data_IF_179816585702
#
_entry.id   IF_179816585702
#
_cell.length_a   1.000
_cell.length_b   1.000
_cell.length_c   1.000
_cell.angle_alpha   90.00
_cell.angle_beta   90.00
_cell.angle_gamma   90.00
#
_symmetry.space_group_name_H-M   'P 1'
#
loop_
_entity.id
_entity.type
_entity.pdbx_description
1 polymer ?
#
# COMPACT_ATOMS: atom_id res chain seq x y z
N UNK A 1 14.92 -8.66 4.71
CA UNK A 1 15.68 -7.65 4.11
C UNK A 1 13.93 -6.65 3.84
N UNK A 2 14.52 -5.79 4.64
CA UNK A 2 13.08 -4.70 4.95
C UNK A 2 12.80 -4.11 3.73
N UNK A 3 12.09 -4.14 2.66
CA UNK A 3 12.35 -3.58 0.90
C UNK A 3 11.12 -2.51 1.57
N UNK A 4 10.49 -1.91 2.11
CA UNK A 4 9.53 -0.51 2.73
C UNK A 4 10.37 0.72 2.48
N UNK A 5 11.89 0.37 2.84
CA UNK A 5 12.62 1.45 3.23
C UNK A 5 13.91 1.83 1.88
N UNK A 6 13.91 2.58 1.05
CA UNK A 6 14.51 3.13 -0.01
C UNK A 6 15.59 2.53 0.39
N UNK A 7 16.25 2.73 0.72
CA UNK A 7 17.74 2.26 1.54
C UNK A 7 18.18 0.99 1.19
N UNK A 8 17.54 0.89 1.07
CA UNK A 8 17.35 -0.87 1.33
C UNK A 8 17.16 -1.15 -0.06
N UNK A 9 16.41 -0.99 -0.99
CA UNK A 9 16.35 -1.12 -2.30
C UNK A 9 17.88 -1.13 -3.16
N UNK A 10 18.59 -2.14 -3.16
CA UNK A 10 20.37 -1.97 -3.50
C UNK A 10 20.14 -1.33 -5.08
N UNK A 11 19.58 -1.89 -5.92
CA UNK A 11 19.66 -1.64 -7.82
C UNK A 11 18.33 -1.31 -8.19
N UNK A 12 18.03 -1.00 -9.25
CA UNK A 12 16.39 -1.16 -10.18
C UNK A 12 15.91 -1.95 -9.72
N UNK A 13 14.89 -1.81 -9.07
CA UNK A 13 14.06 -2.74 -9.31
C UNK A 13 12.41 -2.59 -9.35
N UNK A 14 11.88 -3.69 -10.09
CA UNK A 14 10.37 -3.22 -10.18
C UNK A 14 9.36 -4.38 -9.30
N UNK A 15 8.79 -4.37 -8.21
CA UNK A 15 7.67 -4.86 -7.11
C UNK A 15 6.40 -5.15 -8.08
N UNK A 16 6.12 -6.64 -8.75
CA UNK A 16 4.84 -6.75 -8.90
C UNK A 16 4.09 -7.01 -7.94
N UNK A 17 2.95 -6.40 -7.33
CA UNK A 17 1.96 -7.01 -6.03
C UNK A 17 1.36 -8.14 -6.57
N UNK A 18 1.83 -9.38 -7.23
CA UNK A 18 0.53 -10.75 -7.64
C UNK A 18 -0.26 -10.69 -6.76
N UNK A 19 -1.20 -11.06 -7.30
CA UNK A 19 -2.73 -11.33 -6.88
C UNK A 19 -3.02 -10.63 -5.16
N UNK A 20 -2.94 -9.43 -5.24
CA UNK A 20 -3.26 -8.59 -4.19
C UNK A 20 -4.95 -8.83 -4.52
N UNK A 21 -5.60 -9.27 -2.72
CA UNK A 21 -7.03 -8.98 -2.66
C UNK A 21 -7.72 -7.80 -2.52
N UNK A 22 -6.20 -6.99 -2.56
CA UNK A 22 -7.10 -5.75 -1.83
C UNK A 22 -7.43 -4.47 -3.00
N UNK A 23 -8.19 -3.78 -3.05
CA UNK A 23 -8.93 -2.35 -3.58
C UNK A 23 -7.70 -1.49 -3.48
N UNK A 24 -6.48 -1.48 -3.03
CA UNK A 24 -5.18 -0.43 -2.64
C UNK A 24 -3.85 -1.39 -3.09
N UNK A 25 -3.35 0.01 -3.14
CA UNK A 25 -1.76 0.01 -3.07
C UNK A 25 -1.38 1.47 -2.32
N UNK A 26 0.23 1.65 -1.95
CA UNK A 26 0.03 2.76 -1.32
C UNK A 26 1.83 3.00 -1.23
N UNK A 27 2.13 3.86 -1.31
CA UNK A 27 3.22 4.62 -0.87
C UNK A 27 3.49 5.55 0.54
N UNK A 28 4.36 5.41 1.44
CA UNK A 28 4.90 6.46 2.74
C UNK A 28 6.56 6.88 2.34
N UNK A 29 6.45 8.60 2.71
CA UNK A 29 7.58 9.33 2.88
C UNK A 29 7.93 9.36 4.24
N UNK A 30 8.72 8.84 4.85
CA UNK A 30 8.76 9.05 6.14
C UNK A 30 9.49 10.29 6.69
N UNK A 31 9.97 10.97 5.81
CA UNK A 31 10.64 12.74 5.66
C UNK A 31 9.53 13.54 5.57
N UNK A 32 8.53 13.68 5.17
CA UNK A 32 6.81 14.59 4.81
C UNK A 32 6.27 14.13 5.36
N UNK A 33 6.18 12.80 6.63
CA UNK A 33 5.02 12.41 7.06
C UNK A 33 3.80 12.36 6.77
N UNK A 34 4.02 11.67 5.14
CA UNK A 34 3.31 12.02 4.22
C UNK A 34 3.29 10.23 3.53
N UNK A 35 2.32 10.03 2.46
CA UNK A 35 1.70 8.82 1.63
C UNK A 35 1.02 9.30 0.62
N UNK A 36 1.15 8.17 -0.68
CA UNK A 36 0.10 8.47 -1.82
C UNK A 36 -0.45 6.98 -1.49
N UNK A 37 -1.78 6.84 -1.82
CA UNK A 37 -2.61 5.49 -2.21
C UNK A 37 -3.54 5.69 -3.05
N UNK A 38 -2.99 4.87 -3.82
CA UNK A 38 -3.84 4.15 -4.88
C UNK A 38 -5.15 3.20 -4.45
N UNK A 39 -6.76 3.70 -5.09
CA UNK A 39 -7.83 2.67 -4.57
C UNK A 39 -8.70 2.84 -5.78
N UNK A 40 -9.06 1.63 -6.12
CA UNK A 40 -9.52 1.39 -7.66
C UNK A 40 -9.91 -0.54 -7.26
N UNK A 41 -11.37 -0.64 -7.75
CA UNK A 41 -11.38 -2.11 -7.48
C UNK A 41 -10.63 -3.06 -8.65
N UNK A 42 -10.06 -3.90 -7.52
CA UNK A 42 -8.91 -4.63 -8.13
C UNK A 42 -9.57 -5.73 -9.05
N UNK A 43 -10.75 -6.32 -9.24
CA UNK A 43 -11.21 -6.73 -10.46
C UNK A 43 -11.14 -6.43 -11.92
N UNK A 44 -11.05 -5.07 -11.74
CA UNK A 44 -10.84 -3.67 -13.04
C UNK A 44 -9.61 -3.41 -13.20
N UNK A 45 -8.51 -2.92 -11.77
CA UNK A 45 -7.27 -2.49 -11.88
C UNK A 45 -6.44 -3.29 -10.85
N UNK A 46 -5.90 -4.53 -11.80
CA UNK A 46 -5.34 -5.49 -10.88
C UNK A 46 -3.92 -5.69 -10.60
N UNK A 47 -3.49 -4.66 -11.76
CA UNK A 47 -1.99 -4.03 -11.84
C UNK A 47 -1.86 -3.11 -10.66
N UNK A 48 -0.62 -3.39 -9.83
CA UNK A 48 0.09 -3.21 -8.96
C UNK A 48 1.49 -3.23 -9.03
N UNK A 49 2.27 -2.14 -9.14
CA UNK A 49 3.70 -2.03 -9.46
C UNK A 49 4.28 -1.04 -8.76
N UNK A 50 5.54 -1.34 -7.84
CA UNK A 50 6.40 -0.55 -7.40
C UNK A 50 7.83 -0.17 -8.41
N UNK A 51 8.71 0.89 -8.40
CA UNK A 51 9.64 0.81 -9.47
C UNK A 51 10.56 2.11 -8.54
N UNK A 52 11.58 1.51 -8.44
CA UNK A 52 12.86 2.82 -7.82
C UNK A 52 14.12 2.28 -8.70
N UNK A 53 15.09 3.42 -8.68
CA UNK A 53 16.40 3.07 -9.23
C UNK A 53 16.96 2.63 -8.31
N UNK A 54 16.82 2.17 -7.05
CA UNK A 54 17.08 1.81 -5.94
C UNK A 54 18.57 2.95 -5.10
N UNK A 55 19.29 2.22 -4.24
CA UNK A 55 20.10 3.38 -3.89
C UNK A 55 21.73 2.74 -3.98
N UNK A 56 21.80 2.48 -4.89
CA UNK A 56 23.41 2.20 -5.22
C UNK A 56 23.89 3.55 -5.64
N UNK A 57 25.13 3.53 -5.92
CA UNK A 57 25.89 4.69 -7.36
C UNK A 57 25.03 5.10 -7.98
N UNK A 58 24.61 4.16 -9.30
CA UNK A 58 24.00 4.06 -10.20
C UNK A 58 22.78 4.63 -10.35
N UNK A 59 21.74 4.31 -9.15
CA UNK A 59 20.46 5.29 -9.15
C UNK A 59 20.38 6.03 -8.23
N UNK A 60 21.62 6.60 -6.91
CA UNK A 60 21.96 8.13 -7.19
C UNK A 60 22.03 9.03 -8.12
N UNK A 61 23.14 7.97 -9.19
CA UNK A 61 23.23 9.04 -10.60
C UNK A 61 21.59 9.05 -10.87
N UNK A 62 21.33 9.01 -10.89
CA UNK A 62 19.66 9.00 -11.64
C UNK A 62 19.08 9.96 -11.08
N UNK A 63 19.08 9.47 -9.72
CA UNK A 63 18.03 10.37 -9.04
C UNK A 63 18.32 11.97 -8.68
N UNK A 64 20.09 12.18 -9.09
CA UNK A 64 20.69 13.60 -9.15
C UNK A 64 20.51 14.33 -10.64
N UNK A 65 19.82 13.43 -11.76
CA UNK A 65 20.18 13.42 -12.83
C UNK A 65 17.74 13.67 -13.23
N UNK A 66 17.65 13.38 -12.81
CA UNK A 66 16.28 13.63 -12.61
C UNK A 66 15.40 14.82 -11.77
N UNK A 67 16.28 14.94 -10.66
CA UNK A 67 15.79 15.95 -9.98
C UNK A 67 16.76 17.02 -9.56
N UNK A 68 16.34 18.17 -9.36
CA UNK A 68 17.27 19.37 -8.82
C UNK A 68 17.92 19.26 -7.49
N UNK A 69 16.86 19.06 -6.52
CA UNK A 69 16.91 19.32 -5.40
C UNK A 69 15.72 18.15 -4.24
N UNK A 70 15.07 17.37 -5.17
CA UNK A 70 13.78 16.63 -4.44
C UNK A 70 14.43 15.22 -3.90
N UNK A 71 15.65 14.49 -4.99
CA UNK A 71 15.97 13.55 -4.11
C UNK A 71 15.86 12.61 -4.84
N UNK A 72 15.86 11.47 -4.06
CA UNK A 72 15.09 9.93 -4.80
C UNK A 72 14.35 9.72 -4.84
N UNK A 73 13.20 9.06 -5.70
CA UNK A 73 11.39 8.66 -6.24
C UNK A 73 11.49 7.35 -6.42
N UNK A 74 9.79 7.59 -6.04
CA UNK A 74 9.49 5.95 -6.54
C UNK A 74 8.61 6.25 -6.92
N UNK A 75 8.06 4.99 -7.81
CA UNK A 75 7.22 5.29 -9.08
C UNK A 75 6.01 3.97 -8.72
N UNK A 76 4.65 4.63 -8.14
CA UNK A 76 3.61 3.84 -7.80
C UNK A 76 2.70 3.84 -9.33
N UNK A 77 2.87 2.83 -10.24
CA UNK A 77 2.02 1.83 -11.64
C UNK A 77 0.83 1.23 -11.16
N UNK A 78 0.00 1.57 -11.56
CA UNK A 78 -1.54 0.62 -11.79
C UNK A 78 -1.56 0.47 -13.07
N UNK A 79 -2.21 -0.77 -13.01
CA UNK A 79 -2.42 -1.22 -14.50
C UNK A 79 -3.99 -1.94 -14.25
N UNK A 80 -4.88 -1.35 -15.14
CA UNK A 80 -5.83 -1.58 -15.76
C UNK A 80 -6.40 -2.86 -16.65
N UNK A 81 -7.15 -3.93 -16.10
CA UNK A 81 -7.28 -5.06 -17.16
C UNK A 81 -6.46 -5.92 -17.02
N UNK A 82 -5.33 -5.96 -16.64
CA UNK A 82 -4.03 -6.82 -16.60
C UNK A 82 -3.36 -6.64 -15.19
N UNK A 83 -3.08 -7.71 -14.83
CA UNK A 83 -2.00 -8.04 -13.48
C UNK A 83 -0.50 -7.91 -13.94
N UNK A 84 -0.14 -8.60 -14.76
CA UNK A 84 1.27 -8.15 -15.46
C UNK A 84 1.48 -7.73 -16.14
N UNK A 85 2.77 -7.53 -16.88
CA UNK A 85 3.39 -7.10 -18.28
C UNK A 85 3.71 -8.29 -19.25
N UNK A 86 3.80 -8.51 -20.72
CA UNK A 86 2.68 -7.39 -21.56
C UNK A 86 1.53 -8.09 -21.37
N UNK A 87 0.24 -6.97 -21.49
CA UNK A 87 -0.92 -6.63 -21.93
C UNK A 87 -0.91 -7.17 -23.23
N UNK A 88 -1.81 -8.20 -24.14
CA UNK A 88 -2.00 -7.88 -25.58
C UNK A 88 -3.58 -8.14 -26.02
N UNK A 89 -4.16 -7.46 -24.86
CA UNK A 89 -5.41 -7.23 -25.50
C UNK A 89 -5.72 -6.37 -26.23
N UNK A 90 -6.64 -6.13 -27.04
CA UNK A 90 -7.63 -5.21 -27.90
C UNK A 90 -8.20 -4.48 -27.60
N UNK A 91 -8.71 -3.37 -28.28
CA UNK A 91 -10.32 -2.64 -27.55
C UNK A 91 -11.24 -3.26 -29.78
N UNK A 92 -12.27 -3.57 -29.49
CA UNK A 92 -12.92 -4.32 -30.58
C UNK A 92 -13.78 -2.83 -30.79
N UNK A 93 -14.16 -3.21 -32.35
CA UNK A 93 -14.79 -2.08 -33.03
C UNK A 93 -16.09 -2.11 -32.63
N UNK A 94 -16.11 -0.21 -32.05
CA UNK A 94 -17.45 -0.06 -31.25
C UNK A 94 -17.40 -0.31 -29.56
N UNK A 95 -16.12 -1.14 -29.42
CA UNK A 95 -16.33 -1.72 -27.68
C UNK A 95 -15.91 -0.05 -26.65
N UNK A 96 -16.25 0.06 -25.76
CA UNK A 96 -15.97 0.67 -25.01
C UNK A 96 -15.36 0.13 -23.66
N UNK A 97 -14.20 0.73 -22.89
CA UNK A 97 -13.98 -0.11 -21.55
C UNK A 97 -14.16 1.23 -20.69
N UNK A 98 -14.43 1.63 -19.49
CA UNK A 98 -14.51 2.08 -18.60
C UNK A 98 -13.72 1.86 -17.39
N UNK A 99 -13.60 2.34 -16.17
CA UNK A 99 -12.43 2.48 -15.22
C UNK A 99 -12.13 4.13 -14.15
N UNK A 100 -11.99 3.92 -12.99
CA UNK A 100 -12.02 4.64 -12.22
C UNK A 100 -10.81 4.43 -11.26
N UNK A 101 -9.66 5.59 -11.05
CA UNK A 101 -8.65 5.46 -10.06
C UNK A 101 -8.70 6.32 -9.33
N UNK A 102 -8.35 6.39 -7.79
CA UNK A 102 -8.35 7.75 -6.75
C UNK A 102 -6.98 7.33 -6.45
N UNK A 103 -6.41 8.76 -6.50
CA UNK A 103 -5.10 8.87 -6.09
C UNK A 103 -5.51 10.17 -4.57
N UNK A 104 -5.25 9.29 -3.41
CA UNK A 104 -5.26 9.77 -2.23
C UNK A 104 -4.37 9.88 -1.46
N UNK A 105 -3.80 11.27 -1.38
CA UNK A 105 -2.94 11.28 0.00
C UNK A 105 -3.46 11.49 1.21
N UNK A 106 -2.60 10.56 1.91
CA UNK A 106 -2.69 11.06 3.47
C UNK A 106 -1.67 10.86 4.13
N UNK A 107 -1.82 11.34 5.52
CA UNK A 107 -0.27 12.10 6.61
C UNK A 107 -1.22 10.91 7.87
N UNK A 108 0.34 10.75 8.84
CA UNK A 108 0.52 10.71 10.01
C UNK A 108 -0.05 9.21 10.66
N UNK A 109 -0.60 8.39 9.63
CA UNK A 109 -0.67 6.64 9.97
C UNK A 109 0.69 6.17 9.86
N UNK A 110 1.57 6.55 8.34
CA UNK A 110 2.83 5.58 8.31
C UNK A 110 2.09 4.66 7.34
N UNK A 111 2.67 3.33 7.52
CA UNK A 111 2.28 2.08 6.86
C UNK A 111 1.04 1.58 7.41
N UNK A 112 -0.17 1.59 6.30
CA UNK A 112 -1.42 1.35 6.78
C UNK A 112 -1.56 -0.39 6.05
N UNK A 113 -3.15 -0.65 6.55
CA UNK A 113 -3.23 -2.39 5.99
C UNK A 113 -4.33 -2.55 5.21
N UNK A 114 -5.43 -1.40 5.10
CA UNK A 114 -6.06 -1.22 3.90
C UNK A 114 -6.81 0.25 3.97
N UNK A 115 -7.49 0.62 2.91
CA UNK A 115 -7.40 1.26 2.42
C UNK A 115 -9.12 1.98 1.30
N UNK A 116 -10.14 2.28 1.35
CA UNK A 116 -10.94 2.62 0.44
C UNK A 116 -10.86 4.05 -0.10
N UNK A 117 -11.97 4.53 -0.88
CA UNK A 117 -12.19 5.77 -1.75
C UNK A 117 -12.55 6.65 0.41
N UNK A 118 -13.06 6.16 1.32
CA UNK A 118 -13.65 6.83 2.46
C UNK A 118 -12.64 6.87 3.74
N UNK A 119 -12.00 5.77 3.74
CA UNK A 119 -10.94 5.76 5.18
C UNK A 119 -9.55 4.91 4.86
N UNK A 120 -8.97 5.04 5.89
CA UNK A 120 -7.42 4.01 5.99
C UNK A 120 -7.66 3.85 6.78
N UNK A 121 -7.53 2.13 7.12
CA UNK A 121 -6.91 1.87 8.54
C UNK A 121 -5.77 1.51 8.70
N UNK A 122 -5.10 0.86 9.90
CA UNK A 122 -4.21 0.37 10.24
C UNK A 122 -3.99 -0.30 11.50
N UNK A 123 -3.28 -1.69 11.65
CA UNK A 123 -3.33 -2.22 12.52
C UNK A 123 -1.96 -3.22 12.28
N UNK A 124 -1.03 -2.70 13.33
CA UNK A 124 0.20 -3.66 13.12
C UNK A 124 1.15 -3.49 14.32
N UNK A 125 1.50 -4.80 14.78
CA UNK A 125 2.26 -4.69 15.97
C UNK A 125 3.56 -4.22 15.74
N UNK A 126 4.27 -3.63 17.01
CA UNK A 126 5.28 -2.91 17.04
C UNK A 126 5.71 -3.24 18.51
N UNK A 127 7.07 -2.76 18.97
CA UNK A 127 7.63 -2.85 20.51
C UNK A 127 6.66 -1.89 21.61
N UNK A 128 5.90 -1.38 20.76
CA UNK A 128 5.12 -0.36 21.85
C UNK A 128 3.79 -0.94 21.95
N UNK A 129 3.18 -2.00 21.20
CA UNK A 129 2.19 -2.37 21.88
C UNK A 129 1.07 -2.48 19.77
N UNK A 130 -0.15 -2.98 20.11
CA UNK A 130 -0.56 -3.31 18.96
C UNK A 130 -1.26 -1.77 18.79
N UNK A 131 -0.72 -0.99 17.59
CA UNK A 131 -1.09 -0.05 16.93
C UNK A 131 -1.66 0.19 16.42
N UNK A 132 -3.08 1.01 16.03
CA UNK A 132 -3.89 1.13 14.60
C UNK A 132 -4.17 2.68 14.97
N UNK A 133 -4.84 2.95 13.73
CA UNK A 133 -5.26 3.74 13.34
C UNK A 133 -6.49 4.37 12.09
N UNK A 134 -7.03 5.11 12.04
CA UNK A 134 -8.06 5.47 11.28
C UNK A 134 -7.77 6.84 10.52
N UNK A 135 -8.28 7.12 9.63
CA UNK A 135 -7.92 8.32 8.46
C UNK A 135 -8.89 8.16 7.81
N UNK A 136 -9.69 9.70 7.81
CA UNK A 136 -10.83 9.95 7.04
C UNK A 136 -9.99 10.40 5.69
N UNK A 137 -10.80 10.14 4.78
CA UNK A 137 -10.73 10.50 3.23
C UNK A 137 -11.86 11.49 2.57
N UNK A 138 -12.66 10.71 3.16
CA UNK A 138 -14.48 11.58 2.95
C UNK A 138 -14.88 11.84 4.29
N UNK A 139 -15.94 12.34 4.87
CA UNK A 139 -16.27 12.48 6.43
C UNK A 139 -16.97 10.77 6.64
N UNK A 140 -17.05 11.15 7.90
CA UNK A 140 -17.25 9.57 8.53
C UNK A 140 -18.06 9.82 9.48
N UNK A 141 -19.64 9.94 9.32
CA UNK A 141 -20.45 10.37 10.27
C UNK A 141 -21.13 9.18 10.73
N UNK A 142 -20.97 8.72 12.63
CA UNK A 142 -21.86 7.29 12.60
C UNK A 142 -21.00 6.29 12.61
N UNK A 143 -20.08 6.30 11.95
CA UNK A 143 -19.68 5.41 11.33
C UNK A 143 -18.92 4.25 13.33
N UNK A 144 -18.64 3.31 13.16
CA UNK A 144 -18.03 2.53 14.33
C UNK A 144 -16.74 1.89 13.55
N UNK A 145 -15.58 1.90 14.54
CA UNK A 145 -14.37 1.11 14.17
C UNK A 145 -14.21 0.00 15.29
N UNK A 146 -14.31 -1.08 14.78
CA UNK A 146 -14.07 -2.32 15.88
C UNK A 146 -12.26 -3.45 15.92
N UNK A 147 -11.99 -3.47 16.88
CA UNK A 147 -10.78 -4.64 16.88
C UNK A 147 -11.40 -5.80 17.23
N UNK A 148 -10.70 -6.83 16.78
CA UNK A 148 -11.48 -7.97 17.66
C UNK A 148 -10.33 -8.95 17.18
N UNK A 149 -10.19 -9.84 18.23
CA UNK A 149 -9.24 -11.54 18.60
C UNK A 149 -10.37 -12.19 17.94
N UNK A 150 -10.09 -12.78 16.82
CA UNK A 150 -10.64 -13.78 15.90
C UNK A 150 -10.88 -15.01 16.70
N UNK A 151 -12.18 -15.25 16.71
CA UNK A 151 -13.40 -16.47 17.66
C UNK A 151 -13.22 -15.87 18.78
N UNK A 152 -13.29 -14.78 18.92
CA UNK A 152 -13.69 -14.27 20.27
C UNK A 152 -14.84 -13.21 20.15
N UNK A 153 -15.79 -13.17 20.88
CA UNK A 153 -17.33 -12.20 21.10
C UNK A 153 -16.38 -10.53 21.22
N UNK A 154 -15.45 -10.91 22.49
CA UNK A 154 -15.69 -9.20 23.09
C UNK A 154 -14.44 -8.55 22.19
N UNK A 155 -14.92 -7.11 21.67
CA UNK A 155 -13.70 -6.17 20.99
C UNK A 155 -12.93 -5.66 22.73
N UNK A 156 -11.75 -5.80 21.71
CA UNK A 156 -10.91 -5.26 21.93
C UNK A 156 -10.36 -3.54 22.37
N UNK A 157 -11.03 -3.00 21.41
CA UNK A 157 -11.81 -1.87 20.49
C UNK A 157 -12.84 -1.34 20.05
N UNK A 158 -14.17 -0.31 20.26
CA UNK A 158 -15.25 -0.97 20.00
C UNK A 158 -15.80 0.75 20.26
N UNK A 159 -15.04 1.60 19.10
CA UNK A 159 -15.54 2.88 19.15
C UNK A 159 -16.38 3.67 18.37
N UNK A 160 -17.52 4.16 18.37
CA UNK A 160 -17.66 5.48 17.83
C UNK A 160 -16.91 6.00 17.10
N UNK A 161 -17.25 6.53 15.87
CA UNK A 161 -16.31 7.40 15.29
C UNK A 161 -17.04 8.59 14.34
N UNK A 162 -16.43 9.60 14.38
CA UNK A 162 -17.04 11.16 13.68
C UNK A 162 -15.90 12.12 13.12
N UNK A 163 -15.32 11.60 12.10
CA UNK A 163 -14.30 12.05 11.50
C UNK A 163 -14.75 13.15 10.29
N UNK A 164 -13.58 14.22 10.56
CA UNK A 164 -13.54 15.37 8.97
C UNK A 164 -12.60 14.71 8.06
N UNK A 165 -12.91 14.90 6.65
CA UNK A 165 -11.43 14.64 5.88
C UNK A 165 -10.51 14.97 6.34
N UNK A 166 -8.92 14.38 5.64
CA UNK A 166 -7.50 14.53 6.09
C UNK A 166 -7.84 15.05 7.76
N UNK A 167 -8.42 14.20 8.72
CA UNK A 167 -8.33 13.86 10.56
C UNK A 167 -8.06 12.30 10.67
N UNK A 168 -7.61 11.75 11.36
CA UNK A 168 -7.03 10.66 12.01
C UNK A 168 -6.82 10.68 13.38
N UNK A 169 -7.63 9.11 14.06
CA UNK A 169 -7.48 9.49 15.35
C UNK A 169 -6.46 7.51 15.06
N UNK A 170 -5.72 7.81 16.24
CA UNK A 170 -4.59 6.43 16.33
C UNK A 170 -4.38 6.06 18.02
N UNK A 171 -4.55 4.61 18.05
CA UNK A 171 -4.37 4.22 19.54
C UNK A 171 -2.75 2.97 19.78
N UNK A 172 -2.83 2.88 20.85
CA UNK A 172 -1.86 1.52 21.06
C UNK A 172 -2.83 0.17 21.96
N UNK A 173 -2.92 -0.34 21.74
CA UNK A 173 -3.09 -1.53 22.61
C UNK A 173 -2.44 -2.07 23.28
N UNK A 174 -1.76 -2.18 25.09
CA UNK A 174 -0.89 -2.84 25.89
C UNK A 174 -0.91 -4.18 26.41
N UNK A 175 -0.53 -4.63 26.97
CA UNK A 175 -0.69 -5.93 27.87
C UNK A 175 -1.32 -6.57 27.32
N UNK A 176 -1.43 -6.99 26.26
CA UNK A 176 -2.58 -8.00 25.50
C UNK A 176 -1.67 -8.52 24.39
N UNK A 177 -2.01 -10.20 24.36
CA UNK A 177 -1.18 -11.03 23.10
C UNK A 177 -2.05 -11.76 22.59
N UNK A 178 -2.93 -11.11 21.37
CA UNK A 178 -4.06 -12.42 21.26
C UNK A 178 -3.38 -13.03 19.57
N UNK A 179 -3.72 -13.84 19.25
CA UNK A 179 -3.09 -14.91 18.53
C UNK A 179 -3.21 -14.48 17.32
N UNK A 180 -4.47 -13.76 16.97
CA UNK A 180 -4.87 -13.44 15.59
C UNK A 180 -5.96 -11.77 15.43
N UNK A 181 -5.62 -10.75 15.03
CA UNK A 181 -6.28 -9.67 15.19
C UNK A 181 -6.95 -9.42 13.70
N UNK A 182 -8.54 -8.88 13.56
CA UNK A 182 -9.27 -7.91 12.66
C UNK A 182 -9.48 -6.69 13.27
N UNK A 183 -9.40 -5.80 12.10
CA UNK A 183 -10.20 -3.91 12.36
C UNK A 183 -11.04 -3.89 11.93
N UNK A 184 -12.36 -3.56 11.73
CA UNK A 184 -13.23 -3.61 11.01
C UNK A 184 -13.94 -1.73 11.15
N UNK A 185 -14.38 -1.29 10.39
CA UNK A 185 -15.01 -0.11 9.69
C UNK A 185 -16.25 -0.32 9.22
N UNK A 186 -17.39 -0.41 9.98
CA UNK A 186 -19.00 -0.04 9.83
C UNK A 186 -19.27 1.50 9.74
N UNK A 187 -20.32 1.21 8.58
CA UNK A 187 -21.07 2.76 8.40
C UNK A 187 -22.22 3.32 9.54
N UNK A 188 -22.95 3.85 9.15
CA UNK A 188 -23.91 4.32 10.46
C UNK A 188 -25.28 3.21 9.98
N UNK A 189 -25.22 2.27 8.99
CA UNK A 189 -26.27 0.99 8.89
C UNK A 189 -25.52 0.28 9.62
N UNK A 190 -24.32 -0.03 9.85
CA UNK A 190 -23.83 -1.49 10.57
C UNK A 190 -23.25 -2.15 9.20
N UNK A 191 -23.26 -1.82 8.25
CA UNK A 191 -22.16 -2.33 7.18
C UNK A 191 -20.66 -2.07 7.10
N UNK A 192 -19.97 -3.67 7.37
CA UNK A 192 -18.54 -3.17 7.05
C UNK A 192 -18.23 -3.06 5.78
N UNK A 193 -17.49 -1.38 5.68
CA UNK A 193 -17.18 -0.88 4.86
C UNK A 193 -15.69 -0.62 4.65
N UNK A 194 -14.86 -1.09 5.42
CA UNK A 194 -13.51 -1.55 5.58
C UNK A 194 -12.80 -2.36 6.52
N UNK A 195 -12.38 -3.24 6.03
CA UNK A 195 -11.59 -4.49 7.06
C UNK A 195 -10.73 -4.78 6.75
N UNK A 196 -9.77 -5.41 7.54
CA UNK A 196 -8.81 -5.87 7.66
C UNK A 196 -8.10 -6.85 8.87
N UNK A 197 -7.58 -8.47 7.60
CA UNK A 197 -7.55 -9.50 8.63
C UNK A 197 -6.00 -9.45 8.91
N UNK A 198 -5.17 -9.45 10.50
CA UNK A 198 -4.18 -9.50 10.35
C UNK A 198 -3.15 -10.41 9.49
N UNK A 199 -2.27 -10.15 8.56
CA UNK A 199 -1.39 -10.92 8.15
C UNK A 199 -0.50 -11.33 9.05
N UNK A 200 -0.95 -13.02 8.82
CA UNK A 200 0.08 -13.39 9.63
C UNK A 200 1.12 -14.75 8.27
N UNK A 201 2.60 -13.80 8.79
CA UNK A 201 3.41 -14.28 7.25
C UNK A 201 3.75 -15.72 7.64
N UNK A 202 3.17 -16.73 6.39
CA UNK A 202 3.66 -17.46 5.60
C UNK A 202 4.91 -17.41 5.66
N UNK A 203 6.54 -18.37 6.13
CA UNK A 203 7.35 -18.50 5.80
C UNK A 203 7.42 -19.01 3.90
N UNK A 204 7.21 -18.35 3.89
CA UNK A 204 7.85 -17.64 2.55
C UNK A 204 9.25 -17.95 2.05
N UNK A 205 10.19 -18.66 1.25
CA UNK A 205 11.35 -18.44 0.99
C UNK A 205 11.62 -17.14 0.57
N UNK A 206 12.32 -15.95 1.14
CA UNK A 206 12.66 -14.63 0.25
C UNK A 206 13.03 -14.61 -0.42
N UNK A 207 12.65 -14.03 -1.95
CA UNK A 207 13.56 -14.05 -3.51
C UNK A 207 14.85 -13.56 -3.21
N UNK A 208 15.52 -14.75 -3.61
CA UNK A 208 17.33 -13.39 -3.84
C UNK A 208 17.03 -12.31 -4.69
N UNK A 209 17.82 -11.65 -3.99
CA UNK A 209 18.33 -10.27 -4.08
C UNK A 209 18.36 -10.16 -5.57
N UNK A 210 17.83 -9.07 -6.37
CA UNK A 210 18.65 -9.22 -7.86
C UNK A 210 20.08 -8.74 -7.83
N UNK A 211 20.98 -9.35 -8.24
CA UNK A 211 22.45 -9.11 -8.33
C UNK A 211 22.52 -7.97 -9.68
N UNK A 212 23.12 -6.76 -9.37
CA UNK A 212 23.28 -6.14 -10.71
C UNK A 212 24.09 -7.01 -11.98
N UNK A 213 23.89 -7.12 -12.87
CA UNK A 213 24.50 -7.21 -14.42
C UNK A 213 25.66 -6.95 -14.49
N UNK A 214 26.67 -7.71 -14.20
CA UNK A 214 28.28 -7.46 -14.97
C UNK A 214 28.20 -6.80 -16.01
N UNK A 215 28.26 -5.91 -16.69
CA UNK A 215 28.44 -4.99 -17.82
C UNK A 215 29.20 -5.51 -18.83
N UNK A 216 28.65 -6.44 -19.73
CA UNK A 216 29.71 -7.13 -21.24
C UNK A 216 29.86 -6.02 -21.67
N UNK A 217 30.41 -5.55 -22.36
CA UNK A 217 30.46 -4.43 -23.33
C UNK A 217 30.62 -5.18 -24.31
N UNK A 218 29.41 -5.42 -25.55
CA UNK A 218 29.47 -5.91 -26.48
C UNK A 218 28.69 -4.70 -27.88
N UNK A 219 29.43 -4.34 -28.41
CA UNK A 219 29.11 -3.19 -29.12
C UNK A 219 28.87 -4.16 -30.33
N UNK A 220 27.09 -3.73 -30.62
CA UNK A 220 26.48 -3.64 -31.89
C UNK A 220 26.23 -2.45 -32.57
N UNK A 221 26.37 -2.41 -33.47
CA UNK A 221 26.59 -1.07 -35.20
C UNK A 221 24.96 -2.41 -35.36
N UNK A 222 23.98 -0.48 -35.42
CA UNK A 222 23.36 -1.10 -36.01
C UNK A 222 22.91 -1.11 -37.53
N UNK A 223 21.92 -1.48 -38.38
CA UNK A 223 21.96 -1.02 -39.26
C UNK A 223 20.39 -0.88 -39.66
#
# INVERSE_FOLDING_TARGET
MDISRYKNVPVPTSYMAEKSQYDFVGAWCHDEDGGLLHVANHHIAPGKKQWSWGHSEFGQAWDKSLTDNNGPYIELMTGIFADNQPDFTWLDAYEEKRFEQYFLPYHSLGMVQNASRDAVIKLQRSERGIEWGLYAISPLNGYRLAIREIGKCNALLDDAVALMPATAIQGVLHGINPERLTIELSDADGNIVLSYQEHQPQELPLPDVAKGATVSTRHYQYR
#
